data_IF_503263208819
#
_entry.id   IF_503263208819
#
_cell.length_a   1.000
_cell.length_b   1.000
_cell.length_c   1.000
_cell.angle_alpha   90.00
_cell.angle_beta   90.00
_cell.angle_gamma   90.00
#
_symmetry.space_group_name_H-M   'P 1'
#
loop_
_entity.id
_entity.type
_entity.pdbx_description
1 polymer ?
#
# COMPACT_ATOMS: atom_id res chain seq x y z
N UNK A 1 10.97 18.26 4.50
CA UNK A 1 11.18 17.07 3.45
C UNK A 1 10.28 16.03 3.83
N UNK A 2 9.54 16.02 5.37
CA UNK A 2 8.37 15.74 5.58
C UNK A 2 7.16 15.53 4.62
N UNK A 3 6.96 17.11 4.45
CA UNK A 3 6.03 17.06 2.70
C UNK A 3 6.24 16.51 1.38
N UNK A 4 7.15 16.14 1.22
CA UNK A 4 7.04 15.34 0.27
C UNK A 4 7.08 13.65 0.30
N UNK A 5 6.94 13.18 1.60
CA UNK A 5 6.22 12.32 1.67
C UNK A 5 4.93 11.76 1.07
N UNK A 6 3.84 13.14 1.29
CA UNK A 6 2.69 12.69 0.64
C UNK A 6 2.20 12.87 -0.54
N UNK A 7 3.27 12.72 -1.44
CA UNK A 7 3.39 12.92 -3.29
C UNK A 7 2.54 11.58 -3.62
N UNK A 8 3.53 10.35 -3.30
CA UNK A 8 2.58 9.07 -3.74
C UNK A 8 1.57 8.82 -3.36
N UNK A 9 1.08 9.36 -2.28
CA UNK A 9 -0.73 9.02 -2.20
C UNK A 9 -1.22 10.39 -2.71
N UNK A 10 -0.81 11.27 -2.91
CA UNK A 10 -1.69 12.30 -3.81
C UNK A 10 -1.72 11.36 -5.35
N UNK A 11 -0.38 10.74 -5.73
CA UNK A 11 -0.73 10.35 -7.20
C UNK A 11 -2.21 9.33 -7.16
N UNK A 12 -1.86 8.17 -5.92
CA UNK A 12 -3.19 6.84 -5.72
C UNK A 12 -4.28 7.57 -5.38
N UNK A 13 -4.12 9.12 -5.04
CA UNK A 13 -5.50 9.31 -4.79
C UNK A 13 -6.42 9.87 -6.25
N UNK A 14 -5.37 10.48 -7.23
CA UNK A 14 -5.74 11.14 -8.74
C UNK A 14 -5.77 9.92 -9.67
N UNK A 15 -5.43 9.31 -9.74
CA UNK A 15 -4.87 8.06 -10.97
C UNK A 15 -5.97 7.29 -10.94
N UNK A 16 -6.36 7.48 -12.08
CA UNK A 16 -8.23 6.96 -12.41
C UNK A 16 -8.36 5.35 -12.23
N UNK A 17 -7.19 4.52 -12.35
CA UNK A 17 -7.55 2.96 -12.03
C UNK A 17 -7.23 3.02 -10.60
N UNK A 18 -6.37 4.09 -9.32
CA UNK A 18 -6.50 3.47 -8.27
C UNK A 18 -7.92 4.05 -7.16
N UNK A 19 -8.65 5.20 -7.73
CA UNK A 19 -10.07 5.78 -7.32
C UNK A 19 -10.60 4.77 -6.69
N UNK A 20 -10.88 3.62 -7.31
CA UNK A 20 -11.68 2.61 -7.31
C UNK A 20 -11.53 1.77 -5.73
N UNK A 21 -10.25 2.24 -4.93
CA UNK A 21 -9.74 1.77 -3.92
C UNK A 21 -9.52 3.21 -2.79
N UNK A 22 -10.19 4.19 -3.19
CA UNK A 22 -10.52 5.32 -2.52
C UNK A 22 -11.75 5.43 -1.58
N UNK A 23 -11.84 5.29 -0.54
CA UNK A 23 -13.21 5.67 0.22
C UNK A 23 -13.27 7.60 0.57
N UNK A 24 -12.34 7.49 1.34
CA UNK A 24 -11.99 8.93 1.53
C UNK A 24 -10.94 9.70 2.15
N UNK A 25 -10.60 11.10 1.54
CA UNK A 25 -9.37 11.65 2.06
C UNK A 25 -9.59 12.83 2.71
N UNK A 26 -8.97 12.94 4.14
CA UNK A 26 -8.76 14.22 4.38
C UNK A 26 -7.56 15.17 4.56
N UNK A 27 -7.61 16.43 4.46
CA UNK A 27 -6.24 16.91 4.85
C UNK A 27 -5.18 16.44 3.80
N UNK A 28 -5.11 15.54 2.40
CA UNK A 28 -3.96 15.24 1.83
C UNK A 28 -4.12 16.55 0.84
N UNK A 29 -4.93 17.50 0.30
CA UNK A 29 -4.92 18.35 -0.72
C UNK A 29 -4.42 19.80 -0.12
N UNK A 30 -4.78 19.91 0.98
CA UNK A 30 -3.58 21.11 1.34
C UNK A 30 -2.33 20.58 1.94
N UNK A 31 -1.99 19.71 2.51
CA UNK A 31 -0.97 19.44 2.62
C UNK A 31 0.28 19.15 1.54
N UNK A 32 -0.04 18.90 0.86
CA UNK A 32 0.82 18.94 -0.33
C UNK A 32 1.24 20.03 -1.10
N UNK A 33 0.44 21.25 -1.04
CA UNK A 33 0.16 22.58 -1.39
C UNK A 33 0.66 23.22 -1.20
N UNK A 34 0.26 23.80 0.45
CA UNK A 34 0.85 24.40 1.40
C UNK A 34 2.57 24.23 1.77
N UNK A 35 3.45 24.82 1.30
CA UNK A 35 4.54 24.88 0.96
C UNK A 35 5.15 26.12 1.67
N UNK A 36 4.52 26.63 2.71
CA UNK A 36 4.93 27.93 3.35
C UNK A 36 5.16 27.60 4.62
N UNK A 37 5.79 27.83 5.60
CA UNK A 37 6.53 27.86 6.85
C UNK A 37 5.11 28.71 7.67
N UNK A 38 4.34 28.98 7.25
CA UNK A 38 2.90 28.86 8.33
C UNK A 38 2.76 28.08 9.14
N UNK A 39 2.18 28.71 10.34
CA UNK A 39 1.82 27.61 11.73
C UNK A 39 0.64 27.17 10.95
N UNK A 40 0.67 26.19 10.62
CA UNK A 40 -0.31 25.01 10.41
C UNK A 40 -0.93 24.55 11.75
N UNK A 41 -2.07 24.48 11.32
CA UNK A 41 -2.98 24.09 12.86
C UNK A 41 -2.58 22.69 12.99
N UNK A 42 -3.00 22.26 14.23
CA UNK A 42 -3.09 20.81 14.49
C UNK A 42 -3.84 19.92 13.51
N UNK A 43 -4.76 20.25 12.74
CA UNK A 43 -6.01 19.50 12.13
C UNK A 43 -5.10 19.11 10.60
N UNK A 44 -4.31 20.46 10.42
CA UNK A 44 -3.37 20.30 8.75
C UNK A 44 -2.33 19.79 8.89
N UNK A 45 -2.18 19.13 9.91
CA UNK A 45 -0.68 18.02 10.12
C UNK A 45 -0.70 16.76 10.22
N UNK A 46 -2.76 16.19 9.66
CA UNK A 46 -2.81 15.00 9.70
C UNK A 46 -3.53 14.34 8.52
N UNK A 47 -2.68 13.43 7.32
CA UNK A 47 -3.63 13.25 6.71
C UNK A 47 -4.40 12.06 6.86
N UNK A 48 -5.56 11.53 6.60
CA UNK A 48 -6.31 10.62 7.06
C UNK A 48 -6.72 10.32 5.49
N UNK A 49 -6.36 8.49 5.14
CA UNK A 49 -7.11 7.59 3.90
C UNK A 49 -7.74 6.66 4.08
N UNK A 50 -8.93 6.62 3.78
CA UNK A 50 -9.79 5.78 3.97
C UNK A 50 -9.99 5.11 3.01
N UNK A 51 -9.98 3.47 2.59
CA UNK A 51 -10.06 2.78 1.82
C UNK A 51 -11.40 2.42 1.60
N UNK A 52 -11.51 1.41 0.07
CA UNK A 52 -12.93 0.65 0.09
C UNK A 52 -12.89 -0.54 0.47
N UNK A 53 -11.69 -0.85 0.89
CA UNK A 53 -10.93 -2.68 1.68
C UNK A 53 -11.18 -2.26 3.37
N UNK A 54 -11.66 -1.49 3.94
CA UNK A 54 -12.00 -0.82 5.59
C UNK A 54 -10.17 -0.55 5.59
N UNK A 55 -9.80 -0.24 4.98
CA UNK A 55 -8.43 0.20 5.75
C UNK A 55 -8.55 1.87 6.12
N UNK A 56 -8.00 2.46 7.28
CA UNK A 56 -7.31 3.25 7.49
C UNK A 56 -6.31 3.89 7.69
N UNK A 57 -5.04 4.42 6.62
CA UNK A 57 -4.06 5.10 7.08
C UNK A 57 -3.96 6.73 7.12
N UNK A 58 -3.49 6.85 8.49
CA UNK A 58 -3.32 8.23 9.20
C UNK A 58 -2.06 8.20 9.42
N UNK A 59 -1.41 9.69 8.76
CA UNK A 59 -0.27 10.03 8.61
C UNK A 59 0.07 11.29 9.57
N UNK A 60 0.27 11.30 10.44
CA UNK A 60 0.76 13.12 11.42
C UNK A 60 2.45 13.36 11.32
N UNK A 61 2.36 14.55 10.49
CA UNK A 61 3.81 15.22 10.09
C UNK A 61 3.95 16.16 11.45
N UNK A 62 5.43 15.82 11.81
CA UNK A 62 5.63 16.10 12.76
C UNK A 62 6.89 17.17 12.77
N UNK A 63 7.58 18.20 13.95
CA UNK A 63 8.71 18.56 13.05
C UNK A 63 10.03 17.47 13.38
N UNK A 64 9.90 16.69 14.00
CA UNK A 64 10.99 15.63 14.24
C UNK A 64 10.77 14.52 13.76
N UNK A 65 10.03 13.83 13.17
CA UNK A 65 9.56 12.71 12.42
C UNK A 65 7.90 12.60 11.85
N UNK A 66 7.58 11.37 11.55
CA UNK A 66 6.12 10.83 11.14
C UNK A 66 5.94 9.63 11.73
N UNK A 67 4.39 10.08 12.56
CA UNK A 67 3.68 8.93 13.37
C UNK A 67 3.00 8.50 12.21
N UNK A 68 2.33 7.07 12.03
CA UNK A 68 1.92 6.25 11.14
C UNK A 68 1.00 5.35 12.61
N UNK A 69 -0.34 6.07 11.71
CA UNK A 69 -1.57 5.02 12.61
C UNK A 69 -2.14 4.45 11.58
N UNK A 70 -2.57 2.72 11.69
CA UNK A 70 -3.19 2.29 10.67
C UNK A 70 -4.37 1.36 11.57
N UNK A 71 -5.56 1.58 11.09
CA UNK A 71 -6.90 0.89 11.88
C UNK A 71 -7.53 0.07 10.57
N UNK A 72 -8.36 -0.72 10.78
CA UNK A 72 -9.68 -1.73 10.08
C UNK A 72 -10.96 -1.49 10.75
N UNK A 73 -11.56 -0.73 10.30
CA UNK A 73 -12.89 -0.43 10.39
C UNK A 73 -14.03 -1.49 11.10
N UNK A 74 -13.44 -2.85 10.65
CA UNK A 74 -14.65 -3.59 11.06
C UNK A 74 -13.83 -5.13 11.69
N UNK A 75 -13.67 -5.99 12.90
CA UNK A 75 -13.37 -7.19 12.99
C UNK A 75 -13.75 -8.37 12.80
N UNK A 76 -13.32 -9.18 12.10
CA UNK A 76 -13.37 -10.78 12.38
C UNK A 76 -12.42 -11.39 12.26
N UNK A 77 -12.13 -12.43 12.66
CA UNK A 77 -11.28 -13.46 13.33
C UNK A 77 -10.77 -14.49 12.16
N UNK A 78 -9.46 -14.22 11.90
CA UNK A 78 -8.62 -14.91 10.99
C UNK A 78 -8.47 -15.81 9.76
N UNK A 79 -7.25 -15.66 9.09
CA UNK A 79 -6.95 -16.61 7.57
C UNK A 79 -6.62 -15.71 6.71
N UNK A 80 -5.36 -15.53 5.99
CA UNK A 80 -4.98 -15.25 4.80
C UNK A 80 -3.45 -15.40 4.16
N UNK A 81 -3.48 -16.21 2.79
CA UNK A 81 -2.50 -16.99 2.24
C UNK A 81 -1.04 -16.91 2.10
N UNK A 82 -0.31 -16.22 2.73
CA UNK A 82 0.89 -15.83 2.61
C UNK A 82 1.94 -15.33 3.91
N UNK A 83 1.65 -16.08 4.90
CA UNK A 83 1.63 -15.25 6.49
C UNK A 83 2.32 -15.98 7.21
N UNK A 84 3.49 -15.52 7.79
CA UNK A 84 3.83 -15.68 8.76
C UNK A 84 3.16 -15.84 10.11
N UNK A 85 2.41 -16.90 10.67
CA UNK A 85 1.85 -16.61 11.91
C UNK A 85 2.56 -16.42 13.21
N UNK A 86 2.32 -15.90 14.16
CA UNK A 86 2.68 -15.32 15.12
C UNK A 86 3.70 -16.23 15.59
N UNK A 87 4.61 -16.52 16.18
CA UNK A 87 5.48 -17.51 16.55
C UNK A 87 4.66 -18.02 17.86
N UNK A 88 3.81 -17.27 18.65
CA UNK A 88 3.12 -18.05 19.84
C UNK A 88 1.70 -18.84 19.15
N UNK A 89 1.73 -18.60 17.89
CA UNK A 89 0.79 -19.82 17.01
C UNK A 89 1.03 -21.37 16.23
N UNK A 90 2.45 -21.14 16.38
CA UNK A 90 3.12 -22.33 15.86
C UNK A 90 3.48 -23.58 17.12
N UNK A 91 2.06 -24.78 16.75
CA UNK A 91 2.32 -25.74 17.41
C UNK A 91 3.32 -26.60 15.79
N UNK A 92 4.15 -27.78 16.66
CA UNK A 92 4.98 -28.81 16.11
C UNK A 92 4.08 -29.10 14.80
N UNK A 93 3.10 -29.53 14.43
CA UNK A 93 2.65 -30.49 13.69
C UNK A 93 1.68 -29.68 12.81
N UNK A 94 1.70 -28.46 12.39
CA UNK A 94 1.17 -28.02 11.37
C UNK A 94 2.17 -26.97 10.62
N UNK A 95 1.97 -27.21 9.18
CA UNK A 95 2.84 -26.95 7.89
C UNK A 95 2.88 -25.35 8.06
N UNK A 96 3.74 -24.20 7.41
CA UNK A 96 3.78 -23.10 7.41
C UNK A 96 3.82 -22.70 6.40
N UNK A 97 2.77 -23.07 5.70
CA UNK A 97 1.70 -21.94 4.58
C UNK A 97 0.77 -22.76 4.20
N UNK A 98 -0.16 -22.21 3.44
CA UNK A 98 -1.56 -22.28 3.36
C UNK A 98 -1.69 -21.38 1.84
N UNK A 99 -2.81 -21.72 1.07
CA UNK A 99 -3.08 -21.30 -0.56
C UNK A 99 -4.33 -20.34 -0.39
N UNK A 100 -4.07 -19.03 -1.48
CA UNK A 100 -4.90 -17.64 -1.52
C UNK A 100 -6.38 -17.97 -1.24
N UNK A 101 -6.91 -19.02 -1.50
CA UNK A 101 -8.60 -19.40 -1.60
C UNK A 101 -8.93 -19.48 -0.18
N UNK A 102 -8.77 -20.62 0.66
CA UNK A 102 -8.83 -20.90 1.32
C UNK A 102 -8.89 -20.15 3.03
N UNK A 103 -8.16 -19.22 2.72
CA UNK A 103 -7.97 -18.13 3.91
C UNK A 103 -8.59 -16.72 3.83
N UNK A 104 -8.70 -15.90 2.44
CA UNK A 104 -9.81 -15.27 2.06
C UNK A 104 -11.20 -15.47 2.47
N UNK A 105 -11.53 -16.49 2.87
CA UNK A 105 -13.23 -17.09 2.73
C UNK A 105 -13.50 -16.42 4.29
N UNK A 106 -12.61 -15.96 5.20
CA UNK A 106 -13.20 -14.97 6.29
C UNK A 106 -13.17 -13.67 6.44
N UNK A 107 -12.39 -12.80 5.21
CA UNK A 107 -12.50 -11.64 4.98
C UNK A 107 -14.37 -11.03 4.05
N UNK A 108 -14.59 -10.18 4.64
CA UNK A 108 -15.51 -9.62 3.89
C UNK A 108 -15.04 -10.10 2.25
N UNK A 109 -16.49 -10.06 1.54
CA UNK A 109 -16.06 -10.50 0.22
C UNK A 109 -15.73 -9.66 -0.89
N UNK A 110 -15.85 -8.51 -0.40
CA UNK A 110 -15.32 -7.17 -1.25
C UNK A 110 -13.84 -6.82 -1.17
N UNK A 111 -13.11 -7.65 0.33
CA UNK A 111 -11.71 -7.49 -0.01
C UNK A 111 -10.56 -8.89 -1.03
N UNK A 112 -11.79 -9.53 -0.88
CA UNK A 112 -11.22 -10.76 -1.94
C UNK A 112 -11.43 -10.42 -3.74
N UNK A 113 -12.89 -10.29 -3.93
CA UNK A 113 -12.98 -9.28 -5.02
C UNK A 113 -12.12 -8.36 -5.58
N UNK A 114 -11.95 -7.14 -4.60
CA UNK A 114 -10.50 -6.14 -4.67
C UNK A 114 -9.30 -6.78 -4.81
N UNK A 115 -8.81 -7.74 -4.49
CA UNK A 115 -7.72 -8.48 -4.47
C UNK A 115 -7.69 -9.17 -5.49
N UNK A 116 -8.46 -9.86 -6.32
CA UNK A 116 -8.57 -10.76 -7.29
C UNK A 116 -9.22 -9.61 -8.39
N UNK A 117 -9.53 -8.34 -8.71
CA UNK A 117 -9.78 -7.45 -9.15
C UNK A 117 -8.05 -6.71 -9.67
N UNK A 118 -7.28 -6.25 -8.16
CA UNK A 118 -6.29 -5.82 -8.58
C UNK A 118 -5.42 -7.37 -9.11
N UNK A 119 -5.51 -8.22 -9.07
CA UNK A 119 -4.35 -8.96 -9.39
C UNK A 119 -4.36 -9.17 -10.97
N UNK A 120 -5.62 -9.54 -11.75
CA UNK A 120 -6.53 -9.46 -12.78
C UNK A 120 -5.85 -8.64 -13.66
N UNK A 121 -6.24 -7.26 -13.00
CA UNK A 121 -5.74 -6.13 -13.92
C UNK A 121 -4.23 -5.84 -14.11
N UNK A 122 -3.34 -6.04 -13.71
CA UNK A 122 -2.15 -6.21 -13.03
C UNK A 122 -1.59 -7.55 -13.97
N UNK A 123 -2.30 -8.84 -14.07
CA UNK A 123 -1.70 -9.68 -14.93
C UNK A 123 -2.07 -9.59 -16.14
N UNK A 124 -3.44 -9.08 -16.44
CA UNK A 124 -3.73 -8.63 -17.89
C UNK A 124 -2.79 -7.49 -18.68
N UNK A 125 -2.24 -6.16 -18.12
CA UNK A 125 -1.06 -5.63 -18.25
C UNK A 125 0.16 -6.58 -18.58
N UNK A 126 0.49 -7.04 -17.89
CA UNK A 126 1.63 -8.06 -17.74
C UNK A 126 2.17 -8.85 -19.25
N UNK A 127 0.62 -9.54 -19.36
CA UNK A 127 0.68 -10.54 -20.43
C UNK A 127 0.73 -9.02 -21.97
N UNK A 128 -0.25 -8.08 -21.71
CA UNK A 128 -0.10 -7.70 -22.67
C UNK A 128 1.15 -7.03 -23.11
N UNK A 129 1.63 -6.39 -22.16
CA UNK A 129 3.34 -5.67 -22.46
C UNK A 129 4.48 -5.97 -22.71
N UNK A 130 4.18 -7.52 -21.88
CA UNK A 130 5.89 -8.04 -21.91
C UNK A 130 5.75 -9.54 -22.39
N UNK A 131 4.18 -10.33 -22.65
CA UNK A 131 3.89 -11.61 -22.67
C UNK A 131 3.79 -11.56 -24.02
N UNK A 132 2.77 -10.75 -24.58
CA UNK A 132 2.54 -10.57 -26.02
C UNK A 132 3.36 -9.82 -26.99
N UNK A 133 4.37 -8.53 -26.45
CA UNK A 133 5.40 -7.92 -27.09
C UNK A 133 6.83 -8.97 -26.74
N UNK A 134 6.82 -10.36 -26.18
CA UNK A 134 8.14 -10.63 -25.89
C UNK A 134 9.45 -9.29 -25.07
N UNK A 135 8.37 -8.62 -24.37
CA UNK A 135 10.07 -7.59 -24.04
C UNK A 135 9.47 -7.87 -22.42
N UNK A 136 10.85 -8.60 -22.00
CA UNK A 136 10.85 -8.94 -20.50
C UNK A 136 11.89 -7.38 -19.78
N UNK A 137 12.05 -6.71 -20.62
CA UNK A 137 12.60 -5.13 -19.35
C UNK A 137 11.13 -4.36 -20.12
N UNK A 138 9.67 -4.47 -20.51
CA UNK A 138 9.16 -3.98 -20.32
C UNK A 138 8.67 -3.43 -19.41
N UNK A 139 7.86 -2.16 -18.74
CA UNK A 139 7.69 -2.22 -17.53
C UNK A 139 5.60 -2.49 -17.22
N UNK A 140 5.62 -3.24 -16.58
CA UNK A 140 4.18 -3.69 -16.34
C UNK A 140 3.10 -2.11 -16.41
N UNK A 141 3.48 -1.22 -16.05
CA UNK A 141 2.70 0.21 -16.47
C UNK A 141 3.11 1.01 -17.55
N UNK A 142 2.12 1.73 -17.69
CA UNK A 142 2.85 2.45 -18.90
C UNK A 142 3.33 3.52 -18.80
N UNK A 143 3.61 4.30 -17.41
CA UNK A 143 3.98 5.42 -17.03
C UNK A 143 4.40 5.04 -15.48
N UNK A 144 5.40 5.61 -14.97
CA UNK A 144 5.43 5.85 -13.30
C UNK A 144 4.78 6.45 -12.49
N UNK A 145 3.80 7.07 -12.80
CA UNK A 145 2.61 8.05 -12.23
C UNK A 145 1.62 7.13 -12.00
N UNK A 146 1.14 5.86 -13.12
CA UNK A 146 0.36 4.31 -12.72
C UNK A 146 1.34 3.79 -11.78
N UNK A 147 2.39 3.55 -12.17
CA UNK A 147 3.33 2.77 -11.12
C UNK A 147 3.12 2.72 -9.96
N UNK A 148 3.59 4.37 -9.39
CA UNK A 148 3.28 4.57 -8.26
C UNK A 148 1.78 4.52 -7.63
N UNK A 149 1.15 4.51 -8.55
CA UNK A 149 -0.38 4.93 -7.72
C UNK A 149 -0.48 3.11 -7.85
N UNK A 150 -0.26 1.95 -8.02
CA UNK A 150 -0.40 0.30 -8.19
C UNK A 150 0.64 0.16 -6.81
N UNK A 151 1.80 0.60 -6.74
CA UNK A 151 2.48 0.15 -5.36
C UNK A 151 1.95 0.41 -4.48
N UNK A 152 1.07 1.90 -4.17
CA UNK A 152 0.57 2.44 -3.28
C UNK A 152 -0.93 1.67 -2.89
N UNK A 153 -1.46 1.57 -3.68
CA UNK A 153 -2.47 0.18 -3.75
C UNK A 153 -2.06 -0.70 -3.00
N UNK A 154 -1.25 -1.66 -3.60
CA UNK A 154 -0.84 -3.27 -3.30
C UNK A 154 0.07 -2.35 -1.68
N UNK A 155 0.52 -1.46 -1.39
CA UNK A 155 0.94 -1.25 -0.54
C UNK A 155 -0.28 -0.89 0.69
N UNK A 156 -1.09 -0.71 0.48
CA UNK A 156 -2.08 -0.68 1.72
C UNK A 156 -2.75 -2.17 1.79
N UNK A 157 -3.10 -2.43 0.87
CA UNK A 157 -3.92 -3.84 0.71
C UNK A 157 -2.93 -4.83 1.50
N UNK A 158 -1.49 -4.88 1.30
CA UNK A 158 -0.89 -5.69 1.87
C UNK A 158 -0.68 -5.20 3.46
N UNK A 159 -0.47 -4.36 4.29
CA UNK A 159 -1.21 -3.55 5.44
C UNK A 159 -2.07 -3.91 5.97
N UNK A 160 -3.35 -3.80 5.07
CA UNK A 160 -4.45 -4.47 5.73
C UNK A 160 -4.37 -5.91 6.12
N UNK A 161 -4.11 -6.75 5.46
CA UNK A 161 -3.50 -8.14 6.03
C UNK A 161 -2.75 -8.59 7.13
N UNK A 162 -2.04 -7.79 6.92
CA UNK A 162 -0.68 -7.52 7.74
C UNK A 162 -1.70 -7.51 9.61
N UNK A 163 -2.59 -6.42 9.71
CA UNK A 163 -3.44 -6.08 10.86
C UNK A 163 -4.28 -6.78 11.09
N UNK A 164 -4.73 -8.08 10.06
CA UNK A 164 -5.76 -9.49 10.04
C UNK A 164 -5.03 -9.95 11.54
N UNK A 165 -5.94 -10.60 12.43
CA UNK A 165 -5.65 -11.48 13.25
C UNK A 165 -5.00 -13.19 12.55
N UNK A 166 -4.25 -13.03 13.60
CA UNK A 166 -3.21 -14.30 13.31
C UNK A 166 -2.09 -13.87 11.87
N UNK A 167 -1.96 -12.89 11.68
CA UNK A 167 -1.06 -12.61 10.88
C UNK A 167 -0.02 -11.73 11.62
N UNK A 168 1.54 -12.88 11.27
CA UNK A 168 2.46 -11.79 11.73
C UNK A 168 3.13 -11.06 11.06
N UNK A 169 3.81 -11.14 9.91
CA UNK A 169 4.02 -10.30 8.76
C UNK A 169 3.99 -10.77 7.54
N UNK A 170 3.92 -9.91 5.95
CA UNK A 170 4.53 -10.04 4.94
C UNK A 170 5.18 -9.05 4.06
N UNK A 171 5.93 -10.11 3.29
CA UNK A 171 6.77 -9.35 2.44
C UNK A 171 6.05 -9.05 1.36
N UNK A 172 5.95 -6.92 1.17
CA UNK A 172 5.70 -7.06 0.03
C UNK A 172 6.92 -6.43 -1.19
N UNK A 173 6.71 -6.99 -2.25
CA UNK A 173 7.49 -6.33 -3.20
C UNK A 173 7.37 -5.79 -4.64
N UNK A 174 6.97 -4.39 -4.48
CA UNK A 174 6.81 -3.73 -5.84
C UNK A 174 8.18 -3.38 -6.85
N UNK A 175 8.42 -4.17 -7.92
CA UNK A 175 9.36 -4.50 -8.62
C UNK A 175 10.37 -5.13 -8.01
N UNK A 176 11.39 -4.15 -7.82
CA UNK A 176 12.73 -4.92 -7.34
C UNK A 176 13.24 -4.99 -5.40
N UNK A 177 12.38 -4.33 -4.72
CA UNK A 177 12.49 -3.86 -3.41
C UNK A 177 12.15 -4.64 -2.17
N UNK A 178 12.29 -5.05 -1.68
CA UNK A 178 11.09 -5.98 -0.43
C UNK A 178 10.90 -4.99 0.48
N UNK A 179 10.04 -5.27 0.63
CA UNK A 179 9.23 -4.47 2.09
C UNK A 179 8.95 -5.62 3.38
N UNK A 180 9.41 -5.57 4.19
CA UNK A 180 8.80 -6.47 5.27
C UNK A 180 7.83 -5.97 5.71
N UNK A 181 6.72 -6.28 5.99
CA UNK A 181 5.32 -5.47 7.09
C UNK A 181 5.37 -6.33 7.90
N UNK A 182 5.61 -5.52 9.34
CA UNK A 182 5.59 -6.10 10.62
C UNK A 182 5.10 -4.90 11.45
N UNK A 183 3.91 -6.19 12.40
CA UNK A 183 3.45 -5.02 13.27
C UNK A 183 4.50 -4.35 14.52
N UNK A 184 4.38 -3.10 14.47
CA UNK A 184 4.92 -2.18 15.59
C UNK A 184 6.64 -1.44 14.54
N UNK A 185 6.11 -1.89 13.42
CA UNK A 185 7.32 -1.06 12.30
C UNK A 185 6.82 -0.37 11.37
N UNK A 186 5.19 -0.19 11.42
CA UNK A 186 4.59 0.69 10.89
C UNK A 186 5.23 2.49 10.05
N UNK A 187 5.49 3.17 11.58
CA UNK A 187 6.47 4.30 10.85
C UNK A 187 7.37 4.14 9.70
N UNK A 188 8.10 3.32 10.49
CA UNK A 188 9.64 3.58 9.61
C UNK A 188 9.51 2.85 8.15
N UNK A 189 8.87 2.04 8.31
CA UNK A 189 8.52 1.00 7.26
C UNK A 189 7.64 2.09 5.76
N UNK A 190 6.62 2.19 6.40
CA UNK A 190 6.32 3.42 5.78
C UNK A 190 6.72 4.68 5.19
N UNK A 191 7.86 5.01 5.87
CA UNK A 191 8.47 6.38 5.67
C UNK A 191 9.49 5.69 4.52
N UNK A 192 10.18 4.69 4.35
CA UNK A 192 10.60 4.32 3.72
C UNK A 192 10.56 3.39 2.60
N UNK A 193 8.84 3.01 2.55
CA UNK A 193 8.70 3.11 1.34
C UNK A 193 8.02 4.38 0.18
N UNK A 194 7.47 5.27 1.50
CA UNK A 194 7.08 6.69 0.23
C UNK A 194 8.54 7.01 -0.01
N UNK A 195 9.39 6.93 0.41
CA UNK A 195 10.95 7.76 0.30
C UNK A 195 11.05 6.97 -1.38
N UNK A 196 11.10 5.65 -1.32
CA UNK A 196 11.64 5.07 -2.67
C UNK A 196 10.33 5.59 -3.42
N UNK A 197 8.53 5.29 -3.31
CA UNK A 197 7.80 6.14 -4.39
C UNK A 197 8.49 7.20 -5.56
N UNK A 198 8.44 8.19 -4.04
CA UNK A 198 9.24 9.45 -4.32
C UNK A 198 10.37 9.58 -5.55
N UNK A 199 11.52 8.62 -5.20
CA UNK A 199 12.49 8.63 -6.02
C UNK A 199 12.41 7.81 -7.11
N UNK A 200 11.22 6.73 -7.22
CA UNK A 200 10.34 6.73 -8.57
C UNK A 200 9.92 7.58 -9.40
N UNK A 201 8.91 8.73 -8.55
CA UNK A 201 8.52 9.65 -9.33
C UNK A 201 9.14 10.84 -9.80
N UNK A 202 10.51 10.68 -9.33
CA UNK A 202 11.70 11.84 -9.50
C UNK A 202 12.37 11.57 -10.64
N UNK A 203 13.07 10.15 -11.25
CA UNK A 203 13.46 9.51 -11.77
C UNK A 203 12.29 10.03 -13.32
N UNK A 204 11.40 9.60 -13.39
CA UNK A 204 9.94 10.62 -14.71
C UNK A 204 10.60 11.43 -14.86
N UNK A 205 11.27 12.34 -14.55
CA UNK A 205 11.80 13.90 -15.12
C UNK A 205 12.88 13.99 -16.13
N UNK A 206 13.73 12.13 -16.32
CA UNK A 206 14.49 12.01 -17.01
C UNK A 206 14.42 10.68 -17.99
N UNK A 207 13.48 10.66 -18.44
CA UNK A 207 12.65 9.97 -19.36
C UNK A 207 12.85 8.35 -18.72
N UNK A 208 11.90 7.51 -19.00
CA UNK A 208 12.10 6.38 -19.04
C UNK A 208 13.53 6.10 -20.19
N UNK A 209 14.31 5.07 -20.06
CA UNK A 209 14.93 4.59 -21.15
C UNK A 209 13.77 4.21 -22.32
#
# INVERSE_FOLDING_TARGET
MISKLLKPLAVFSRQSQSKQYVKSIKNLDDAWRTLTEEPCTESDRTTVIETTFDFILKITTEPDGVTVEMTTIETPQYGTDFIWRAVEDINEDVQGYTESQDEFASFPPSVLELYDAWVDQWSTNWEKRIKDTQDYHAPVCSDRVEQVAWNVAGYLLAWRIVLGAGVGSIEYTPGSTDYLLERGKESAVTERFLRDQIGLLAKGAEGLP
#
